data_IF_338057947376
#
_entry.id   IF_338057947376
#
_cell.length_a   1.000
_cell.length_b   1.000
_cell.length_c   1.000
_cell.angle_alpha   90.00
_cell.angle_beta   90.00
_cell.angle_gamma   90.00
#
_symmetry.space_group_name_H-M   'P 1'
#
loop_
_entity.id
_entity.type
_entity.pdbx_description
1 polymer ?
#
# COMPACT_ATOMS: atom_id res chain seq x y z
N UNK A 1 1.32 -25.51 1.47
CA UNK A 1 0.80 -24.65 1.80
C UNK A 1 -0.66 -24.37 1.83
N UNK A 2 -1.61 -24.24 2.74
CA UNK A 2 -3.10 -23.70 2.39
C UNK A 2 -3.41 -22.90 1.74
N UNK A 3 -4.35 -22.53 0.77
CA UNK A 3 -4.66 -21.27 0.15
C UNK A 3 -5.21 -20.49 0.93
N UNK A 4 -5.55 -20.59 2.24
CA UNK A 4 -5.65 -19.05 3.44
C UNK A 4 -4.42 -19.03 4.02
N UNK A 5 -3.18 -19.72 3.91
CA UNK A 5 -1.87 -19.03 4.37
C UNK A 5 -1.56 -18.02 3.22
N UNK A 6 -1.59 -18.78 1.63
CA UNK A 6 -1.34 -17.72 0.61
C UNK A 6 -2.26 -16.25 1.12
N UNK A 7 -3.37 -16.22 1.14
CA UNK A 7 -4.54 -14.89 1.01
C UNK A 7 -3.58 -14.20 1.90
N UNK A 8 -3.45 -14.72 3.72
CA UNK A 8 -3.11 -14.04 4.27
C UNK A 8 -1.71 -12.99 4.29
N UNK A 9 -0.66 -14.09 4.09
CA UNK A 9 0.35 -13.34 3.47
C UNK A 9 0.56 -12.53 2.30
N UNK A 10 -0.67 -12.64 1.28
CA UNK A 10 -0.48 -11.66 -0.16
C UNK A 10 -1.15 -10.50 0.85
N UNK A 11 -2.29 -10.07 1.52
CA UNK A 11 -2.98 -9.17 2.40
C UNK A 11 -2.37 -8.89 3.27
N UNK A 12 -0.26 -8.97 4.07
CA UNK A 12 -0.12 -8.87 4.89
C UNK A 12 1.08 -7.79 3.96
N UNK A 13 1.28 -8.21 2.63
CA UNK A 13 2.04 -7.72 1.80
C UNK A 13 1.41 -6.56 1.42
N UNK A 14 0.25 -6.58 0.64
CA UNK A 14 -0.60 -5.50 0.35
C UNK A 14 -0.48 -4.07 1.16
N UNK A 15 -1.09 -4.79 2.44
CA UNK A 15 -1.13 -4.12 3.99
C UNK A 15 0.45 -2.86 3.51
N UNK A 16 1.33 -4.12 4.25
CA UNK A 16 2.62 -2.92 3.87
C UNK A 16 3.64 -2.38 3.02
N UNK A 17 2.96 -2.97 2.14
CA UNK A 17 2.89 -1.95 0.32
C UNK A 17 2.14 -0.80 0.65
N UNK A 18 1.04 -0.53 0.78
CA UNK A 18 0.10 0.36 1.27
C UNK A 18 0.72 1.42 2.29
N UNK A 19 0.69 1.05 3.15
CA UNK A 19 1.63 1.91 4.21
C UNK A 19 3.01 2.13 3.84
N UNK A 20 3.65 1.66 3.09
CA UNK A 20 5.42 2.16 2.74
C UNK A 20 5.00 3.22 1.76
N UNK A 21 4.09 3.44 0.89
CA UNK A 21 3.55 4.09 0.20
C UNK A 21 2.87 5.97 0.64
N UNK A 22 1.91 4.90 1.64
CA UNK A 22 1.39 6.25 2.40
C UNK A 22 2.85 7.33 3.50
N UNK A 23 3.32 6.22 3.90
CA UNK A 23 4.89 7.04 4.30
C UNK A 23 5.61 7.88 3.80
N UNK A 24 5.79 7.49 2.42
CA UNK A 24 6.42 8.16 1.00
C UNK A 24 5.68 9.49 0.79
N UNK A 25 4.08 9.07 0.60
CA UNK A 25 3.78 10.66 0.58
C UNK A 25 3.54 11.65 1.32
N UNK A 26 3.57 11.08 3.05
CA UNK A 26 3.52 11.90 3.73
C UNK A 26 4.80 12.68 4.02
N UNK A 27 5.47 11.82 3.83
CA UNK A 27 7.35 12.46 3.93
C UNK A 27 7.50 13.54 2.64
N UNK A 28 6.92 13.28 1.73
CA UNK A 28 6.58 13.89 0.35
C UNK A 28 5.93 15.51 1.25
N UNK A 29 4.92 15.17 1.48
CA UNK A 29 4.01 16.25 1.78
C UNK A 29 4.37 17.65 3.06
N UNK A 30 5.54 16.63 4.02
CA UNK A 30 5.85 17.13 4.93
C UNK A 30 7.63 18.12 4.23
N UNK A 31 8.39 16.96 3.87
CA UNK A 31 9.16 17.60 3.55
C UNK A 31 9.24 19.16 2.47
N UNK A 32 8.39 19.01 1.45
CA UNK A 32 7.71 19.25 0.36
C UNK A 32 9.29 18.97 -0.59
N UNK A 33 9.78 18.18 -0.40
CA UNK A 33 11.08 17.70 -1.68
C UNK A 33 10.17 17.25 -2.83
N UNK A 34 10.95 17.96 -3.89
CA UNK A 34 10.85 17.76 -5.63
C UNK A 34 11.40 16.28 -6.05
N UNK A 35 12.06 15.74 -4.95
CA UNK A 35 12.83 14.37 -5.51
C UNK A 35 11.93 13.58 -6.17
N UNK A 36 10.49 13.20 -5.79
CA UNK A 36 9.83 12.00 -6.44
C UNK A 36 8.93 13.10 -7.74
N UNK A 37 8.99 12.82 -8.61
CA UNK A 37 8.12 13.38 -10.10
C UNK A 37 7.14 13.39 -9.78
N UNK A 38 6.33 14.25 -10.48
CA UNK A 38 4.74 14.03 -10.16
C UNK A 38 4.26 13.17 -10.58
N UNK A 39 4.73 12.50 -12.00
CA UNK A 39 4.14 11.16 -12.16
C UNK A 39 4.43 10.03 -11.39
N UNK A 40 5.66 10.08 -10.47
CA UNK A 40 5.66 8.76 -9.45
C UNK A 40 4.65 9.30 -8.11
N UNK A 41 4.26 10.33 -7.72
CA UNK A 41 3.30 10.82 -7.27
C UNK A 41 1.98 10.03 -7.08
N UNK A 42 1.42 10.71 -8.49
CA UNK A 42 0.17 9.18 -9.17
C UNK A 42 0.31 7.96 -8.81
N UNK A 43 0.95 7.38 -9.13
CA UNK A 43 2.03 6.13 -9.03
C UNK A 43 1.71 5.57 -7.27
N UNK A 44 2.13 6.11 -6.22
CA UNK A 44 2.08 6.13 -4.88
C UNK A 44 0.58 5.98 -4.37
N UNK A 45 0.24 7.13 -4.73
CA UNK A 45 -1.47 7.46 -4.36
C UNK A 45 -2.35 6.14 -4.70
N UNK A 46 -1.79 5.85 -6.05
CA UNK A 46 -2.55 4.38 -6.83
C UNK A 46 -2.08 3.32 -5.46
N UNK A 47 -0.98 3.22 -5.45
CA UNK A 47 -0.17 1.87 -5.12
C UNK A 47 -1.26 2.04 -3.37
N UNK A 48 -0.99 3.54 -2.78
CA UNK A 48 -1.70 3.56 -1.70
C UNK A 48 -3.34 3.46 -1.32
N UNK A 49 -4.00 3.78 -2.03
CA UNK A 49 -5.44 3.25 -2.01
C UNK A 49 -6.21 1.68 -2.27
N UNK A 50 -4.98 1.38 -3.19
CA UNK A 50 -5.73 0.08 -4.20
C UNK A 50 -4.52 -1.00 -2.74
N UNK A 51 -3.54 -1.02 -2.69
CA UNK A 51 -2.87 -1.32 -1.41
C UNK A 51 -3.79 -2.12 -0.50
N UNK A 52 -4.36 -0.66 0.54
CA UNK A 52 -4.91 -0.48 1.44
C UNK A 52 -6.37 -0.89 1.12
N UNK A 53 -6.78 -0.58 -0.03
CA UNK A 53 -8.30 -1.44 -0.08
C UNK A 53 -8.48 -2.69 -0.17
N UNK A 54 -7.52 -3.24 -1.24
CA UNK A 54 -7.62 -4.70 -1.25
C UNK A 54 -6.78 -5.46 -0.43
N UNK A 55 -5.66 -5.08 0.78
CA UNK A 55 -5.06 -5.58 1.52
C UNK A 55 -6.37 -5.77 3.06
N UNK A 56 -6.97 -4.73 3.33
CA UNK A 56 -8.05 -4.88 4.23
C UNK A 56 -9.13 -5.66 3.36
N UNK A 57 -9.89 -5.51 2.48
CA UNK A 57 -11.03 -7.17 1.72
C UNK A 57 -10.17 -8.40 2.02
N UNK A 58 -9.06 -8.19 1.38
CA UNK A 58 -8.61 -9.69 1.89
C UNK A 58 -8.74 -10.18 3.14
N UNK A 59 -8.07 -8.84 3.85
CA UNK A 59 -8.22 -10.12 5.25
C UNK A 59 -9.65 -9.92 6.20
N UNK A 60 -10.53 -8.91 6.08
CA UNK A 60 -11.62 -9.57 5.81
C UNK A 60 -12.60 -10.14 5.53
N UNK A 61 -12.18 -10.80 4.09
CA UNK A 61 -12.65 -12.22 3.76
C UNK A 61 -11.83 -13.27 3.88
N UNK A 62 -10.95 -13.00 4.08
CA UNK A 62 -9.71 -14.01 5.38
C UNK A 62 -9.79 -14.30 6.69
N UNK A 63 -10.52 -13.44 7.47
CA UNK A 63 -11.25 -13.83 8.75
C UNK A 63 -12.35 -14.28 9.37
#
# INVERSE_FOLDING_TARGET
MSNYDIFRALGIVLLSLGAASGVALFAKAVTGTSRIPEKGVSTLWGLFIIGLAVGIVIIAAAG
#
